data_IF_768148804858
#
_entry.id   IF_768148804858
#
_cell.length_a   1.000
_cell.length_b   1.000
_cell.length_c   1.000
_cell.angle_alpha   90.00
_cell.angle_beta   90.00
_cell.angle_gamma   90.00
#
_symmetry.space_group_name_H-M   'P 1'
#
loop_
_entity.id
_entity.type
_entity.pdbx_description
1 polymer ?
#
# COMPACT_ATOMS: atom_id res chain seq x y z
N UNK A 1 -4.54 17.61 -14.47
CA UNK A 1 -4.08 15.90 -14.86
C UNK A 1 -3.94 15.52 -13.44
N UNK A 2 -4.05 14.52 -12.86
CA UNK A 2 -4.13 13.97 -11.59
C UNK A 2 -2.89 12.44 -12.18
N UNK A 3 -1.90 12.71 -11.24
CA UNK A 3 -0.70 12.02 -10.85
C UNK A 3 -0.86 11.36 -10.09
N UNK A 4 -0.67 10.21 -9.72
CA UNK A 4 -0.81 9.06 -8.61
C UNK A 4 0.40 7.98 -8.80
N UNK A 5 0.69 7.02 -7.86
CA UNK A 5 2.12 6.73 -7.59
C UNK A 5 1.64 4.75 -7.18
N UNK A 6 2.51 4.14 -7.99
CA UNK A 6 1.90 2.77 -6.93
C UNK A 6 2.81 2.10 -6.65
N UNK A 7 2.60 1.76 -5.09
CA UNK A 7 3.71 1.39 -4.21
C UNK A 7 3.94 0.43 -3.99
N UNK A 8 4.52 0.09 -5.08
CA UNK A 8 5.90 -1.24 -5.45
C UNK A 8 7.50 -0.86 -5.00
N UNK A 9 7.39 0.91 -4.97
CA UNK A 9 8.61 1.35 -4.97
C UNK A 9 8.83 1.11 -3.33
N UNK A 10 8.03 1.02 -2.43
CA UNK A 10 8.12 1.14 -0.86
C UNK A 10 8.67 -0.67 -0.46
N UNK A 11 8.39 -1.66 -1.18
CA UNK A 11 8.23 -2.77 -0.80
C UNK A 11 9.31 -2.98 -0.36
N UNK A 12 9.43 -3.40 1.01
CA UNK A 12 10.77 -4.37 1.83
C UNK A 12 11.80 -3.13 2.41
N UNK A 13 11.48 -1.76 2.34
CA UNK A 13 12.28 -0.25 2.34
C UNK A 13 11.40 0.16 3.77
N UNK A 14 10.20 0.23 3.41
CA UNK A 14 9.39 0.70 4.14
C UNK A 14 7.72 0.08 4.52
N UNK A 15 7.57 -1.22 5.34
CA UNK A 15 6.94 -2.04 5.75
C UNK A 15 5.59 -1.30 6.39
N UNK A 16 6.14 0.08 7.68
CA UNK A 16 5.15 0.70 8.04
C UNK A 16 3.91 1.27 7.05
N UNK A 17 2.92 1.19 6.96
CA UNK A 17 1.78 1.54 6.16
C UNK A 17 2.11 3.54 6.89
N UNK A 18 2.30 4.40 7.51
CA UNK A 18 2.74 5.43 8.19
C UNK A 18 3.80 6.04 7.66
N UNK A 19 5.10 5.22 7.17
CA UNK A 19 6.17 6.06 6.42
C UNK A 19 6.05 6.17 5.03
N UNK A 20 5.20 4.81 4.18
CA UNK A 20 5.49 5.72 3.13
C UNK A 20 4.30 6.73 2.83
N UNK A 21 3.32 6.49 3.18
CA UNK A 21 2.03 7.38 3.76
C UNK A 21 2.44 8.84 3.24
N UNK A 22 2.94 8.83 4.71
CA UNK A 22 3.70 10.68 4.93
C UNK A 22 4.62 10.64 4.08
N UNK A 23 5.54 9.70 3.38
CA UNK A 23 7.13 10.11 1.93
C UNK A 23 5.67 10.45 0.83
N UNK A 24 5.07 9.67 0.39
CA UNK A 24 4.54 10.10 -1.07
C UNK A 24 3.65 11.58 -0.51
N UNK A 25 2.65 12.22 0.59
CA UNK A 25 1.97 13.26 0.91
C UNK A 25 3.37 14.21 0.89
N UNK A 26 4.69 13.98 1.85
CA UNK A 26 4.94 15.40 2.51
C UNK A 26 6.44 15.38 1.49
N UNK A 27 6.93 14.27 0.90
CA UNK A 27 8.35 14.81 0.18
C UNK A 27 7.87 14.35 -1.91
N UNK A 28 6.96 13.53 -2.13
CA UNK A 28 6.51 13.49 -3.60
C UNK A 28 5.57 14.29 -3.71
N UNK A 29 4.81 14.97 -3.02
CA UNK A 29 3.71 15.96 -3.29
C UNK A 29 2.28 15.40 -4.15
N UNK A 30 1.82 13.66 -3.35
CA UNK A 30 1.04 13.32 -4.38
C UNK A 30 0.16 13.58 -3.14
N UNK A 31 -0.95 13.14 -4.06
CA UNK A 31 -2.58 12.84 -3.40
C UNK A 31 -2.94 11.12 -3.94
N UNK A 32 -2.58 10.54 -4.87
CA UNK A 32 -3.48 9.45 -5.40
C UNK A 32 -2.07 8.45 -5.63
N UNK A 33 -2.53 7.20 -4.85
CA UNK A 33 -1.78 5.81 -4.43
C UNK A 33 -3.04 4.67 -4.76
N UNK A 34 -1.71 3.99 -5.97
CA UNK A 34 -2.52 2.48 -6.04
C UNK A 34 -2.04 1.39 -5.35
N UNK A 35 -2.35 0.48 -4.43
CA UNK A 35 -2.11 -0.45 -3.24
C UNK A 35 -1.30 -1.70 -4.06
N UNK A 36 -0.06 -2.17 -3.57
CA UNK A 36 0.18 -3.48 -4.87
C UNK A 36 0.09 -4.66 -3.31
N UNK A 37 -0.33 -5.68 -3.77
CA UNK A 37 -0.58 -7.12 -2.64
C UNK A 37 0.34 -7.06 -2.40
N UNK A 38 1.64 -6.97 -2.89
CA UNK A 38 2.92 -7.27 -2.17
C UNK A 38 3.37 -6.94 -0.71
N UNK A 39 2.40 -5.63 -0.32
CA UNK A 39 2.53 -5.03 0.87
C UNK A 39 1.64 -6.14 1.89
N UNK A 40 0.83 -6.94 1.60
CA UNK A 40 -0.58 -7.41 2.13
C UNK A 40 -1.32 -8.60 1.17
N UNK A 41 -0.24 -9.59 1.99
CA UNK A 41 -0.67 -10.79 0.80
C UNK A 41 -2.39 -11.27 1.16
N UNK A 42 -2.71 -11.47 -0.13
CA UNK A 42 -4.39 -11.45 0.50
C UNK A 42 -4.48 -12.90 0.83
N UNK A 43 -3.88 -14.00 0.96
CA UNK A 43 -3.66 -15.35 1.37
C UNK A 43 -3.34 -15.10 2.96
N UNK A 44 -2.93 -13.78 3.77
CA UNK A 44 -2.38 -14.22 5.09
C UNK A 44 -3.81 -14.42 5.96
N UNK A 45 -3.78 -14.87 7.07
CA UNK A 45 -4.45 -15.55 8.33
C UNK A 45 -5.34 -14.15 8.52
N UNK A 46 -6.69 -14.70 8.33
CA UNK A 46 -8.07 -13.31 8.36
C UNK A 46 -7.79 -11.95 9.40
N UNK A 47 -7.03 -12.20 10.28
CA UNK A 47 -6.92 -11.43 11.79
C UNK A 47 -6.03 -10.52 11.42
N UNK A 48 -4.70 -11.08 11.03
CA UNK A 48 -3.61 -9.98 10.61
C UNK A 48 -3.86 -9.63 8.92
N UNK A 49 -4.62 -9.96 8.48
CA UNK A 49 -4.98 -9.62 7.10
C UNK A 49 -5.95 -8.76 7.42
N UNK A 50 -6.59 -8.44 8.29
CA UNK A 50 -7.91 -7.14 8.70
C UNK A 50 -7.40 -6.49 9.37
N UNK A 51 -6.01 -6.69 10.28
CA UNK A 51 -5.66 -5.48 11.13
C UNK A 51 -4.36 -4.71 10.44
N UNK A 52 -3.60 -5.53 9.24
CA UNK A 52 -2.72 -4.77 8.36
C UNK A 52 -3.52 -3.80 7.48
N UNK A 53 -4.70 -4.64 6.95
CA UNK A 53 -5.60 -3.67 5.92
C UNK A 53 -6.24 -1.90 6.73
N UNK A 54 -6.51 -2.31 7.93
CA UNK A 54 -7.36 -1.39 8.81
C UNK A 54 -5.99 0.13 8.57
N UNK A 55 -4.83 -0.95 9.18
CA UNK A 55 -3.53 0.16 9.66
C UNK A 55 -3.60 1.02 8.11
N UNK A 56 -3.07 -0.04 7.39
CA UNK A 56 -3.09 0.83 5.68
C UNK A 56 -4.02 1.84 5.39
N UNK A 57 -5.51 1.77 5.43
CA UNK A 57 -6.60 2.34 5.45
C UNK A 57 -6.36 3.78 6.57
N UNK A 58 -6.17 3.78 7.68
CA UNK A 58 -6.00 4.95 8.75
C UNK A 58 -4.39 5.59 7.92
N UNK A 59 -3.49 5.20 7.35
CA UNK A 59 -2.23 6.03 7.63
C UNK A 59 -2.70 6.54 6.53
N UNK A 60 -3.30 6.20 5.35
CA UNK A 60 -3.79 6.92 3.80
C UNK A 60 -4.32 7.94 4.37
N UNK A 61 -5.86 7.98 5.32
CA UNK A 61 -6.54 8.68 5.73
C UNK A 61 -5.83 9.87 6.57
N UNK A 62 -5.12 9.38 7.37
CA UNK A 62 -4.88 10.40 8.27
C UNK A 62 -3.25 11.37 7.13
N UNK A 63 -2.86 10.85 6.49
CA UNK A 63 -2.13 11.74 5.22
C UNK A 63 -3.21 12.11 4.52
N UNK A 64 -4.47 12.58 4.31
CA UNK A 64 -5.39 13.06 3.47
C UNK A 64 -4.83 12.68 2.27
N UNK A 65 -4.35 11.21 1.22
CA UNK A 65 -4.34 10.16 0.43
C UNK A 65 -5.50 9.32 -0.06
N UNK A 66 -5.71 9.14 -1.11
CA UNK A 66 -6.92 8.43 -1.77
C UNK A 66 -6.06 7.24 -2.16
N UNK A 67 -6.59 5.92 -1.73
CA UNK A 67 -6.50 4.83 -2.59
C UNK A 67 -7.70 3.99 -3.22
N UNK A 68 -6.60 4.83 -4.48
CA UNK A 68 -7.48 4.54 -5.83
C UNK A 68 -8.00 3.04 -6.49
N UNK A 69 -6.96 2.45 -6.09
CA UNK A 69 -6.75 0.89 -6.23
C UNK A 69 -6.05 -0.06 -5.70
N UNK A 70 -6.22 -1.41 -6.14
CA UNK A 70 -5.04 -2.62 -6.09
C UNK A 70 -4.66 -3.04 -7.41
N UNK A 71 -3.40 -3.13 -7.11
CA UNK A 71 -2.34 -4.14 -7.92
C UNK A 71 -2.34 -5.44 -7.36
N UNK A 72 -2.50 -6.45 -8.37
CA UNK A 72 -1.34 -7.79 -8.31
C UNK A 72 -0.44 -7.51 -8.16
N UNK A 73 1.11 -8.04 -7.57
CA UNK A 73 1.93 -7.74 -6.78
C UNK A 73 2.86 -8.87 -7.54
N UNK A 74 4.25 -8.90 -7.64
CA UNK A 74 5.22 -9.91 -8.00
C UNK A 74 5.06 -11.27 -7.24
N UNK A 75 4.86 -11.78 -5.75
CA UNK A 75 4.55 -12.49 -5.30
C UNK A 75 3.69 -13.32 -6.07
N UNK A 76 2.33 -13.17 -6.56
CA UNK A 76 1.53 -13.62 -7.55
C UNK A 76 2.03 -14.66 -8.30
N UNK A 77 3.34 -14.26 -8.70
CA UNK A 77 4.22 -15.18 -10.13
C UNK A 77 4.74 -16.48 -9.63
N UNK A 78 4.77 -16.11 -8.07
CA UNK A 78 5.71 -17.38 -7.33
C UNK A 78 5.41 -18.43 -6.29
N UNK A 79 4.19 -18.29 -6.04
CA UNK A 79 3.21 -19.22 -5.79
C UNK A 79 3.22 -20.73 -6.88
N UNK A 80 3.37 -21.44 -6.49
CA UNK A 80 2.99 -22.56 -7.05
C UNK A 80 1.72 -23.03 -6.31
N UNK A 81 0.55 -23.17 -6.89
CA UNK A 81 -0.33 -24.32 -6.58
C UNK A 81 -0.61 -25.53 -6.54
#
# INVERSE_FOLDING_TARGET
MEFGINLSFALKRWPEPERWARLVREELGLELVQFTFDHLDPWWPAAERGAMAARVRRAVADQGLTLHSAQIGLAWYTYNG
#
